data_IF_413741123304
#
_entry.id   IF_413741123304
#
_cell.length_a   1.000
_cell.length_b   1.000
_cell.length_c   1.000
_cell.angle_alpha   90.00
_cell.angle_beta   90.00
_cell.angle_gamma   90.00
#
_symmetry.space_group_name_H-M   'P 1'
#
loop_
_entity.id
_entity.type
_entity.pdbx_description
1 polymer ?
#
# COMPACT_ATOMS: atom_id res chain seq x y z
N UNK A 1 14.35 -28.58 -11.78
CA UNK A 1 14.66 -27.41 -10.90
C UNK A 1 14.29 -26.36 -10.77
N UNK A 2 13.42 -25.52 -11.53
CA UNK A 2 12.70 -24.22 -11.67
C UNK A 2 11.59 -24.03 -11.06
N UNK A 3 11.24 -25.51 -10.02
CA UNK A 3 9.93 -24.69 -9.56
C UNK A 3 9.92 -24.82 -8.21
N UNK A 4 11.05 -25.14 -7.63
CA UNK A 4 11.37 -24.56 -6.07
C UNK A 4 11.86 -23.13 -6.16
N UNK A 5 12.00 -22.13 -7.11
CA UNK A 5 12.96 -20.88 -6.78
C UNK A 5 11.29 -20.03 -7.26
N UNK A 6 10.66 -20.90 -7.49
CA UNK A 6 8.75 -19.58 -7.81
C UNK A 6 8.11 -19.67 -6.26
N UNK A 7 8.89 -20.60 -5.59
CA UNK A 7 8.09 -20.54 -4.26
C UNK A 7 8.53 -19.73 -3.26
N UNK A 8 9.87 -19.64 -3.60
CA UNK A 8 10.59 -19.05 -2.59
C UNK A 8 10.40 -16.89 -3.17
N UNK A 9 10.70 -17.24 -4.42
CA UNK A 9 10.54 -15.83 -4.61
C UNK A 9 9.09 -14.58 -3.82
N UNK A 10 8.38 -15.65 -4.13
CA UNK A 10 7.09 -14.81 -3.07
C UNK A 10 7.55 -14.45 -1.50
N UNK A 11 7.95 -14.87 -1.26
CA UNK A 11 8.81 -15.46 0.35
C UNK A 11 9.90 -14.25 0.67
N UNK A 12 10.46 -13.97 -0.94
CA UNK A 12 11.66 -13.26 -0.79
C UNK A 12 11.10 -11.53 -1.38
N UNK A 13 10.17 -11.37 -1.92
CA UNK A 13 9.77 -10.36 -1.65
C UNK A 13 8.97 -9.52 -0.69
N UNK A 14 8.40 -10.34 0.03
CA UNK A 14 7.70 -9.82 1.16
C UNK A 14 9.11 -9.75 2.60
N UNK A 15 10.00 -10.27 2.21
CA UNK A 15 11.22 -9.95 3.07
C UNK A 15 12.54 -9.15 3.21
N UNK A 16 12.37 -8.65 1.65
CA UNK A 16 13.13 -7.36 1.34
C UNK A 16 12.85 -6.09 2.27
N UNK A 17 11.96 -5.61 1.88
CA UNK A 17 10.77 -4.85 2.79
C UNK A 17 10.43 -4.57 3.55
N UNK A 18 10.52 -5.35 4.52
CA UNK A 18 9.71 -5.68 5.06
C UNK A 18 9.21 -5.12 6.68
N UNK A 19 9.78 -3.74 6.56
CA UNK A 19 9.32 -2.95 7.66
C UNK A 19 9.12 -1.35 7.01
N UNK A 20 9.24 -1.38 5.82
CA UNK A 20 8.78 0.16 5.53
C UNK A 20 7.87 -0.20 4.56
N UNK A 21 7.84 -1.13 3.64
CA UNK A 21 6.84 -1.66 2.83
C UNK A 21 5.87 -2.35 3.44
N UNK A 22 5.54 -2.52 5.34
CA UNK A 22 4.56 -3.09 5.76
C UNK A 22 3.21 -2.14 5.45
N UNK A 23 3.39 -0.51 5.97
CA UNK A 23 2.52 0.44 6.30
C UNK A 23 1.99 0.70 4.30
N UNK A 24 2.76 0.59 3.29
CA UNK A 24 1.62 0.79 2.21
C UNK A 24 1.46 -0.78 1.60
N UNK A 25 1.54 -1.55 1.86
CA UNK A 25 1.32 -3.34 1.68
C UNK A 25 -0.23 -2.95 2.68
N UNK A 26 -0.50 -3.16 3.95
CA UNK A 26 -1.05 -3.08 4.55
C UNK A 26 -2.37 -1.68 4.01
N UNK A 27 -2.09 -0.17 3.80
CA UNK A 27 -2.62 0.24 2.81
C UNK A 27 -3.50 0.09 1.83
N UNK A 28 -2.61 -0.53 1.09
CA UNK A 28 -3.02 -0.93 -0.24
C UNK A 28 -3.75 -2.47 -0.26
N UNK A 29 -3.85 -3.19 0.89
CA UNK A 29 -4.46 -4.41 1.48
C UNK A 29 -6.15 -3.53 2.07
N UNK A 30 -6.25 -2.61 2.68
CA UNK A 30 -7.12 -1.80 2.95
C UNK A 30 -8.23 -1.12 2.13
N UNK A 31 -7.03 -0.09 1.14
CA UNK A 31 -7.90 0.27 0.05
C UNK A 31 -8.07 -0.40 -0.97
N UNK A 32 -7.91 -2.22 -1.47
CA UNK A 32 -8.45 -3.31 -2.08
C UNK A 32 -10.00 -3.64 -1.36
N UNK A 33 -10.03 -3.78 -0.23
CA UNK A 33 -11.26 -4.32 0.40
C UNK A 33 -11.84 -2.49 0.62
N UNK A 34 -11.92 -1.90 0.46
CA UNK A 34 -13.16 -0.88 0.50
C UNK A 34 -13.13 -0.06 -0.91
N UNK A 35 -12.31 -0.41 -1.65
CA UNK A 35 -12.44 -0.51 -3.71
C UNK A 35 -13.73 -2.06 -3.43
N UNK A 36 -13.74 -3.18 -2.89
CA UNK A 36 -14.53 -4.01 -3.35
C UNK A 36 -15.68 -3.88 -2.43
N UNK A 37 -15.47 -3.11 -1.78
CA UNK A 37 -16.97 -2.82 -0.39
C UNK A 37 -17.68 -1.66 -1.25
N UNK A 38 -17.21 -0.90 -2.61
CA UNK A 38 -17.78 0.16 -2.91
C UNK A 38 -18.01 1.41 -2.15
N UNK A 39 -16.97 1.78 -0.92
CA UNK A 39 -16.42 2.68 -0.25
C UNK A 39 -15.87 3.83 -1.01
N UNK A 40 -16.60 4.88 -1.14
CA UNK A 40 -15.56 6.48 -1.34
C UNK A 40 -14.78 6.52 -0.84
N UNK A 41 -13.47 6.77 -1.26
CA UNK A 41 -12.31 7.73 -0.30
C UNK A 41 -12.99 9.09 0.65
N UNK A 42 -13.46 9.58 -0.09
CA UNK A 42 -14.40 11.02 0.90
C UNK A 42 -15.35 10.84 1.83
N UNK A 43 -16.09 9.61 1.72
CA UNK A 43 -17.27 9.27 2.59
C UNK A 43 -16.84 9.16 3.58
N UNK A 44 -17.74 9.65 4.99
CA UNK A 44 -17.40 9.17 6.22
C UNK A 44 -16.57 7.58 6.88
N UNK A 45 -17.12 6.86 5.65
CA UNK A 45 -17.28 5.29 5.76
C UNK A 45 -15.76 5.34 5.78
N UNK A 46 -14.94 5.98 5.30
CA UNK A 46 -13.77 5.68 4.68
C UNK A 46 -12.25 6.63 6.24
N UNK A 47 -13.23 6.70 6.88
CA UNK A 47 -12.44 7.42 7.89
C UNK A 47 -12.11 6.72 9.06
N UNK A 48 -12.68 5.86 9.63
CA UNK A 48 -12.21 4.42 10.39
C UNK A 48 -11.20 3.85 9.60
N UNK A 49 -11.35 3.57 8.38
CA UNK A 49 -10.00 2.40 7.52
C UNK A 49 -8.94 3.85 7.46
N UNK A 50 -8.72 4.71 7.38
CA UNK A 50 -8.04 6.09 7.26
C UNK A 50 -6.98 5.91 8.78
N UNK A 51 -7.75 5.71 9.83
CA UNK A 51 -7.65 5.88 11.41
C UNK A 51 -6.92 4.40 11.57
N UNK A 52 -7.11 3.40 11.50
CA UNK A 52 -6.55 2.68 11.73
C UNK A 52 -5.43 1.96 11.49
N UNK A 53 -4.90 2.66 10.19
CA UNK A 53 -3.88 2.59 9.24
C UNK A 53 -2.72 3.58 9.63
N UNK A 54 -3.53 4.56 9.81
CA UNK A 54 -2.52 6.00 10.21
C UNK A 54 -1.77 5.27 11.79
N UNK A 55 -2.60 5.06 12.46
CA UNK A 55 -2.55 4.85 14.20
C UNK A 55 -1.38 3.63 14.00
N UNK A 56 -2.00 2.93 13.51
CA UNK A 56 -0.32 1.68 13.35
C UNK A 56 0.62 1.88 12.58
N UNK A 57 0.63 3.15 11.87
CA UNK A 57 2.09 3.22 11.22
C UNK A 57 2.71 4.70 11.77
N UNK A 58 1.91 5.37 12.86
CA UNK A 58 2.11 6.17 14.07
C UNK A 58 3.10 5.16 15.07
N UNK A 59 1.84 4.09 15.30
CA UNK A 59 2.78 3.45 16.44
C UNK A 59 4.07 2.83 16.04
N UNK A 60 4.34 2.24 14.67
CA UNK A 60 5.67 1.21 14.42
C UNK A 60 6.82 3.01 14.08
N UNK A 61 6.71 4.36 14.38
CA UNK A 61 7.47 5.53 14.33
C UNK A 61 7.92 5.70 16.15
N UNK A 62 6.72 4.91 17.06
CA UNK A 62 7.13 5.05 18.18
C UNK A 62 6.36 6.18 18.77
N UNK A 63 5.47 7.21 17.53
CA UNK A 63 4.63 8.62 18.08
C UNK A 63 3.33 8.66 18.23
N UNK A 64 2.31 9.43 18.98
CA UNK A 64 1.14 9.08 18.67
C UNK A 64 0.89 9.77 16.80
N UNK A 65 -0.68 8.96 16.30
CA UNK A 65 -1.35 9.56 15.57
C UNK A 65 -1.12 11.19 15.02
N UNK A 66 -0.69 11.88 14.06
CA UNK A 66 -1.21 13.35 13.95
C UNK A 66 -0.63 13.52 12.93
N UNK A 67 -0.71 14.52 12.44
CA UNK A 67 -0.26 15.45 11.10
C UNK A 67 0.55 15.31 10.41
N UNK A 68 2.08 15.00 11.24
CA UNK A 68 3.38 14.39 10.55
C UNK A 68 3.61 13.40 10.14
N UNK A 69 3.27 11.95 11.38
CA UNK A 69 2.96 10.75 10.71
C UNK A 69 2.42 10.51 9.81
N UNK A 70 0.92 11.04 9.31
CA UNK A 70 0.05 11.10 8.11
C UNK A 70 0.65 11.40 7.00
N UNK A 71 1.50 13.06 6.77
CA UNK A 71 2.40 13.74 6.13
C UNK A 71 3.49 12.93 5.17
N UNK A 72 4.21 11.86 6.54
CA UNK A 72 4.94 10.83 6.22
C UNK A 72 4.23 9.34 5.56
N UNK A 73 3.41 8.79 5.92
CA UNK A 73 2.34 8.13 5.30
C UNK A 73 1.81 8.36 4.03
N UNK A 74 1.31 9.25 3.64
CA UNK A 74 1.20 9.87 2.32
C UNK A 74 2.24 10.07 1.38
N UNK A 75 3.27 10.19 1.53
CA UNK A 75 4.74 10.43 0.87
C UNK A 75 4.75 9.36 0.37
N UNK A 76 4.83 8.48 1.05
CA UNK A 76 5.16 6.59 0.94
C UNK A 76 4.25 6.40 0.25
N UNK A 77 2.94 6.31 0.39
CA UNK A 77 2.33 6.31 -0.51
C UNK A 77 1.91 6.40 -2.33
N UNK A 78 2.15 8.16 -2.10
CA UNK A 78 2.59 8.55 -3.51
C UNK A 78 3.89 7.80 -3.98
N UNK A 79 4.86 7.88 -3.41
CA UNK A 79 6.46 7.04 -4.31
C UNK A 79 6.38 5.50 -4.10
N UNK A 80 4.98 4.98 -3.75
CA UNK A 80 4.51 3.76 -4.08
C UNK A 80 4.19 3.65 -5.19
N UNK A 81 3.03 4.57 -5.80
CA UNK A 81 1.77 4.52 -6.69
C UNK A 81 2.47 5.20 -7.97
N UNK A 82 4.10 5.76 -7.94
CA UNK A 82 4.67 5.61 -9.56
C UNK A 82 4.57 4.68 -10.39
N UNK A 83 3.77 5.62 -11.58
CA UNK A 83 3.33 4.93 -12.67
C UNK A 83 4.80 4.14 -13.20
N UNK A 84 5.91 4.61 -13.28
CA UNK A 84 7.17 3.99 -13.74
C UNK A 84 7.54 3.02 -12.44
N UNK A 85 7.09 2.74 -11.35
CA UNK A 85 7.73 1.53 -11.20
C UNK A 85 6.31 0.49 -11.40
N UNK A 86 4.76 0.87 -10.63
CA UNK A 86 4.50 -0.36 -12.19
C UNK A 86 4.89 -0.88 -13.02
N UNK A 87 4.86 -0.33 -14.11
CA UNK A 87 5.77 -0.85 -15.38
C UNK A 87 6.50 -1.17 -15.20
N UNK A 88 7.48 -0.84 -14.17
CA UNK A 88 9.25 -1.94 -14.13
C UNK A 88 8.77 -3.36 -13.95
N UNK A 89 7.89 -2.99 -12.69
CA UNK A 89 7.41 -4.43 -11.95
C UNK A 89 6.77 -5.58 -13.19
N UNK A 90 6.01 -4.62 -13.82
CA UNK A 90 5.42 -5.60 -15.06
C UNK A 90 6.11 -6.49 -16.12
N UNK A 91 7.28 -5.40 -16.38
CA UNK A 91 8.51 -5.93 -16.89
C UNK A 91 9.22 -6.72 -16.46
N UNK A 92 9.26 -6.84 -15.49
CA UNK A 92 10.16 -7.49 -14.51
C UNK A 92 9.70 -8.99 -14.84
N UNK A 93 8.16 -8.99 -14.14
CA UNK A 93 7.26 -10.26 -14.23
C UNK A 93 7.11 -10.55 -15.71
N UNK A 94 7.32 -10.43 -16.82
CA UNK A 94 7.62 -10.74 -17.87
C UNK A 94 8.24 -11.25 -18.44
N UNK A 95 9.86 -10.50 -18.13
CA UNK A 95 10.93 -11.12 -18.37
C UNK A 95 11.48 -12.07 -17.62
N UNK A 96 10.84 -12.41 -16.57
CA UNK A 96 11.30 -13.66 -15.47
C UNK A 96 10.28 -14.82 -15.73
N UNK A 97 9.30 -14.59 -16.82
CA UNK A 97 7.93 -15.27 -16.46
C UNK A 97 7.05 -15.81 -15.49
N UNK A 98 7.18 -14.38 -14.80
CA UNK A 98 6.23 -14.30 -13.26
C UNK A 98 4.83 -14.07 -13.65
N UNK A 99 3.89 -14.36 -12.69
CA UNK A 99 2.41 -14.17 -13.08
C UNK A 99 2.56 -12.46 -13.13
N UNK A 100 1.85 -11.89 -13.87
CA UNK A 100 1.66 -10.26 -13.76
C UNK A 100 1.25 -9.68 -12.53
N UNK A 101 1.99 -8.76 -12.19
CA UNK A 101 1.48 -8.21 -10.48
C UNK A 101 0.02 -7.62 -10.60
N UNK A 102 -0.46 -7.92 -9.23
CA UNK A 102 -2.33 -7.73 -8.97
C UNK A 102 -1.84 -5.67 -9.61
N UNK A 103 -2.76 -4.94 -9.97
CA UNK A 103 -2.80 -3.63 -10.50
C UNK A 103 -3.11 -3.15 -8.95
N UNK A 104 -1.44 -2.33 -8.23
CA UNK A 104 -1.74 -1.94 -6.96
C UNK A 104 -1.93 -0.36 -7.18
N UNK A 105 -2.56 0.62 -8.05
CA UNK A 105 -2.70 2.26 -8.18
C UNK A 105 -4.05 1.80 -7.66
N UNK A 106 -5.06 1.35 -7.87
CA UNK A 106 -6.62 1.63 -7.88
C UNK A 106 -6.19 2.18 -6.19
N UNK A 107 -5.63 0.98 -5.66
CA UNK A 107 -5.92 1.38 -3.90
C UNK A 107 -5.39 2.17 -3.32
N UNK A 108 -4.13 2.22 -4.24
CA UNK A 108 -2.79 3.47 -3.67
C UNK A 108 -3.31 4.46 -3.81
N UNK A 109 -4.61 4.94 -4.93
CA UNK A 109 -5.04 6.14 -5.13
C UNK A 109 -5.87 6.16 -4.57
N UNK A 110 -6.93 5.82 -4.31
CA UNK A 110 -8.17 5.60 -3.27
C UNK A 110 -7.77 5.82 -0.76
N UNK A 111 -6.43 4.75 -1.07
CA UNK A 111 -5.98 5.53 -0.14
C UNK A 111 -5.24 6.33 0.13
N UNK A 112 -4.55 7.20 -0.25
CA UNK A 112 -4.35 8.59 -0.82
C UNK A 112 -5.16 9.72 -0.81
N UNK A 113 -6.11 9.30 -1.43
CA UNK A 113 -7.13 10.19 -1.17
C UNK A 113 -8.02 10.15 0.02
N UNK A 114 -8.59 9.59 0.21
CA UNK A 114 -9.17 9.01 1.91
C UNK A 114 -7.73 9.75 2.59
N UNK A 115 -6.93 9.39 2.86
CA UNK A 115 -5.71 9.75 3.67
C UNK A 115 -5.67 11.14 3.21
N UNK A 116 -5.89 12.17 2.50
CA UNK A 116 -5.69 13.57 2.29
C UNK A 116 -7.02 14.10 2.79
N UNK A 117 -8.16 13.65 2.22
CA UNK A 117 -9.74 14.00 3.06
C UNK A 117 -9.65 13.77 4.39
N UNK A 118 -9.49 13.17 4.99
CA UNK A 118 -9.67 12.46 6.72
C UNK A 118 -8.24 12.98 7.17
N UNK A 119 -7.27 14.12 6.64
CA UNK A 119 -6.53 14.39 8.06
C UNK A 119 -6.44 14.59 9.53
N UNK A 120 -7.53 15.52 10.14
CA UNK A 120 -7.90 15.90 10.88
C UNK A 120 -8.41 15.09 11.85
N UNK A 121 -8.86 13.93 11.94
CA UNK A 121 -9.90 12.86 12.13
C UNK A 121 -9.64 12.05 13.10
#
# INVERSE_FOLDING_TARGET
>A
AMHLLTEQHTADHAGAAGLRADAVSVACARGRTALAAGVDPDSPEARPIVAEVAGEYARTLGRPDGPEPRRRLLTRLEAANDPRRERYLHLLAVVNEWPPPEPQRPALDWFATALRTHRAA
#
